data_IF_101384062258
#
_entry.id   IF_101384062258
#
_cell.length_a   1.000
_cell.length_b   1.000
_cell.length_c   1.000
_cell.angle_alpha   90.00
_cell.angle_beta   90.00
_cell.angle_gamma   90.00
#
_symmetry.space_group_name_H-M   'P 1'
#
loop_
_entity.id
_entity.type
_entity.pdbx_description
1 polymer ?
#
# COMPACT_ATOMS: atom_id res chain seq x y z
N UNK A 1 -13.38 5.13 -5.84
CA UNK A 1 -12.47 5.74 -5.71
C UNK A 1 -11.52 6.81 -6.92
N UNK A 2 -11.21 7.78 -6.20
CA UNK A 2 -10.80 9.08 -7.82
C UNK A 2 -9.33 8.59 -8.30
N UNK A 3 -9.24 8.91 -9.67
CA UNK A 3 -7.99 8.22 -10.74
C UNK A 3 -7.03 8.76 -9.83
N UNK A 4 -6.89 9.65 -9.22
CA UNK A 4 -5.75 9.96 -8.60
C UNK A 4 -4.95 9.13 -7.39
N UNK A 5 -6.06 8.57 -6.81
CA UNK A 5 -6.64 7.61 -5.59
C UNK A 5 -4.96 6.33 -6.06
N UNK A 6 -5.36 5.69 -7.11
CA UNK A 6 -5.39 4.83 -7.94
C UNK A 6 -3.13 5.09 -8.42
N UNK A 7 -3.23 6.26 -8.74
CA UNK A 7 -1.37 6.69 -9.17
C UNK A 7 -0.90 6.52 -7.83
N UNK A 8 -1.56 7.71 -7.08
CA UNK A 8 -0.20 8.01 -5.96
C UNK A 8 -0.81 6.54 -4.68
N UNK A 9 -1.45 5.48 -4.54
CA UNK A 9 -1.19 4.28 -3.54
C UNK A 9 -0.21 3.25 -4.72
N UNK A 10 -0.28 3.39 -6.11
CA UNK A 10 0.47 2.59 -6.80
C UNK A 10 2.21 3.03 -6.45
N UNK A 11 2.22 4.72 -6.73
CA UNK A 11 3.68 5.59 -6.13
C UNK A 11 3.91 4.39 -5.19
N UNK A 12 3.15 4.58 -4.01
CA UNK A 12 3.48 4.69 -2.30
C UNK A 12 4.06 3.50 -2.37
N UNK A 13 3.34 2.20 -3.12
CA UNK A 13 3.34 0.71 -2.63
C UNK A 13 5.08 0.58 -3.97
N UNK A 14 5.01 1.14 -4.94
CA UNK A 14 6.27 1.12 -5.64
C UNK A 14 7.75 1.75 -4.75
N UNK A 15 7.45 2.61 -4.72
CA UNK A 15 8.85 3.49 -3.61
C UNK A 15 8.81 2.87 -2.21
N UNK A 16 7.47 1.86 -1.62
CA UNK A 16 8.33 1.01 -0.46
C UNK A 16 8.87 0.12 -1.20
N UNK A 17 8.98 -0.76 -2.37
CA UNK A 17 9.85 -1.89 -2.82
C UNK A 17 10.96 -0.83 -3.44
N UNK A 18 10.98 0.05 -3.69
CA UNK A 18 12.72 0.59 -4.03
C UNK A 18 13.41 1.18 -2.75
N UNK A 19 12.81 1.49 -1.30
CA UNK A 19 13.02 1.76 -0.62
C UNK A 19 13.48 0.56 0.15
N UNK A 20 12.86 -0.84 0.49
CA UNK A 20 13.03 -1.73 0.80
C UNK A 20 13.97 -2.55 0.12
N UNK A 21 14.17 -2.40 -0.79
CA UNK A 21 15.70 -2.88 -2.04
C UNK A 21 16.75 -1.78 -1.63
N UNK A 22 16.84 -0.85 -1.20
CA UNK A 22 18.27 0.10 -1.69
C UNK A 22 18.24 -0.11 -0.07
N UNK A 23 17.59 -0.19 1.30
CA UNK A 23 18.30 -0.28 2.91
C UNK A 23 18.69 -1.40 2.94
N UNK A 24 18.07 -3.03 2.00
CA UNK A 24 18.68 -3.85 2.03
C UNK A 24 20.13 -4.24 1.26
N UNK A 25 20.61 -3.14 0.29
CA UNK A 25 21.81 -3.18 -0.86
C UNK A 25 21.52 -3.77 -1.91
N UNK A 26 20.21 -4.57 -2.02
CA UNK A 26 19.66 -4.88 -3.65
C UNK A 26 19.37 -4.24 -4.48
N UNK A 27 19.90 -4.79 -5.79
CA UNK A 27 19.88 -4.18 -7.38
C UNK A 27 18.40 -3.61 -7.23
N UNK A 28 18.58 -2.33 -7.76
CA UNK A 28 17.15 -1.54 -8.37
C UNK A 28 16.80 -1.93 -9.92
N UNK A 29 16.87 -3.10 -10.29
CA UNK A 29 16.32 -3.27 -11.42
C UNK A 29 15.40 -3.44 -11.75
N UNK A 30 14.38 -3.06 -12.41
CA UNK A 30 12.56 -2.58 -12.74
C UNK A 30 12.33 -4.33 -12.42
N UNK A 31 12.51 -5.19 -12.90
CA UNK A 31 12.16 -6.47 -12.19
C UNK A 31 12.72 -7.17 -10.92
N UNK A 32 13.21 -7.16 -9.97
CA UNK A 32 13.59 -7.04 -8.89
C UNK A 32 12.79 -6.10 -8.05
N UNK A 33 12.68 -5.01 -8.19
CA UNK A 33 11.61 -3.83 -7.46
C UNK A 33 10.34 -4.25 -7.99
N UNK A 34 9.42 -5.07 -9.05
CA UNK A 34 8.92 -5.95 -9.30
C UNK A 34 8.58 -6.88 -7.99
N UNK A 35 9.36 -7.87 -8.77
CA UNK A 35 9.61 -8.77 -7.64
C UNK A 35 9.07 -8.51 -5.71
N UNK A 36 9.55 -7.44 -5.46
CA UNK A 36 9.17 -7.06 -4.13
C UNK A 36 8.21 -6.63 -3.87
N UNK A 37 7.53 -5.73 -5.01
CA UNK A 37 6.35 -4.48 -4.67
C UNK A 37 5.00 -5.74 -5.48
N UNK A 38 5.01 -6.61 -6.30
CA UNK A 38 3.94 -7.18 -6.83
C UNK A 38 3.33 -8.09 -5.91
N UNK A 39 3.56 -8.10 -4.55
CA UNK A 39 2.68 -8.82 -3.72
C UNK A 39 1.30 -7.87 -2.51
N UNK A 40 2.24 -6.64 -2.60
CA UNK A 40 1.41 -5.77 -1.97
C UNK A 40 1.28 -4.76 -3.20
N UNK A 41 1.23 -4.84 -4.55
CA UNK A 41 0.48 -4.04 -5.27
C UNK A 41 -1.13 -5.39 -5.76
N UNK A 42 -1.11 -6.39 -5.47
CA UNK A 42 -2.26 -7.53 -5.75
C UNK A 42 -2.57 -6.86 -3.92
N UNK A 43 -2.15 -7.13 -3.22
CA UNK A 43 -3.21 -6.27 -2.03
C UNK A 43 -3.87 -5.53 -2.36
N UNK A 44 -3.08 -4.43 -2.31
CA UNK A 44 -3.77 -2.96 -2.48
C UNK A 44 -4.67 -3.20 -3.77
N UNK A 45 -4.74 -3.66 -4.75
CA UNK A 45 -5.96 -3.93 -5.71
C UNK A 45 -7.73 -4.48 -5.22
N UNK A 46 -6.74 -5.68 -4.43
CA UNK A 46 -8.15 -6.34 -3.52
C UNK A 46 -8.83 -4.93 -2.53
N UNK A 47 -7.68 -4.49 -1.73
CA UNK A 47 -7.99 -2.97 -1.16
C UNK A 47 -9.01 -2.15 -1.96
N UNK A 48 -9.14 -1.77 -3.30
CA UNK A 48 -9.38 -0.89 -4.22
C UNK A 48 -10.74 -1.64 -4.18
N UNK A 49 -10.87 -2.65 -4.67
CA UNK A 49 -12.31 -3.46 -4.74
C UNK A 49 -13.31 -3.37 -3.34
N UNK A 50 -12.40 -3.77 -2.14
CA UNK A 50 -13.25 -4.15 -0.90
C UNK A 50 -13.39 -2.80 -0.49
N UNK A 51 -13.15 -1.59 -0.92
CA UNK A 51 -13.46 -0.61 -0.30
C UNK A 51 -14.54 0.32 -1.41
N UNK A 52 -14.46 -0.61 -2.69
CA UNK A 52 -15.97 -0.18 -3.58
C UNK A 52 -17.23 -0.72 -3.02
N UNK A 53 -17.09 -1.79 -2.03
CA UNK A 53 -18.00 -2.30 -1.99
C UNK A 53 -18.60 -1.47 -0.14
N UNK A 54 -17.72 -0.44 0.01
CA UNK A 54 -18.49 0.40 1.33
C UNK A 54 -19.52 0.77 1.20
N UNK A 55 -20.58 1.06 2.24
CA UNK A 55 -21.69 1.27 1.73
C UNK A 55 -21.55 3.46 1.65
N UNK A 56 -22.10 3.85 0.74
CA UNK A 56 -22.08 5.26 1.06
C UNK A 56 -22.18 5.86 2.20
N UNK A 57 -23.02 5.70 3.17
CA UNK A 57 -23.16 6.65 4.69
C UNK A 57 -21.91 6.16 5.22
N UNK A 58 -21.31 5.08 5.42
CA UNK A 58 -19.97 4.81 6.27
C UNK A 58 -18.83 5.41 5.39
N UNK A 59 -18.95 6.25 4.23
CA UNK A 59 -17.61 6.06 3.36
C UNK A 59 -17.22 7.22 3.84
N UNK A 60 -15.15 7.37 4.29
CA UNK A 60 -14.61 8.19 4.68
C UNK A 60 -13.37 8.32 3.98
N UNK A 61 -12.58 8.95 3.42
CA UNK A 61 -11.37 8.93 3.23
C UNK A 61 -10.37 8.02 3.61
N UNK A 62 -10.44 8.18 5.08
CA UNK A 62 -9.44 7.55 6.17
C UNK A 62 -10.18 5.73 5.90
N UNK A 63 -11.39 5.68 5.87
CA UNK A 63 -11.93 4.33 6.06
C UNK A 63 -10.69 3.62 4.43
N UNK A 64 -11.40 4.23 3.39
CA UNK A 64 -10.51 3.95 2.12
C UNK A 64 -9.12 3.38 2.15
N UNK A 65 -8.43 4.27 2.97
CA UNK A 65 -7.22 4.79 2.94
C UNK A 65 -6.68 3.29 3.91
N UNK A 66 -7.35 3.28 4.69
CA UNK A 66 -7.15 2.09 5.72
C UNK A 66 -7.61 0.30 5.41
N UNK A 67 -8.57 0.58 4.53
CA UNK A 67 -9.30 -0.71 3.57
C UNK A 67 -8.19 -1.15 2.72
N UNK A 68 -7.54 -0.20 2.06
CA UNK A 68 -6.36 -0.32 0.86
C UNK A 68 -5.20 -1.01 2.08
N UNK A 69 -4.78 -0.14 3.15
CA UNK A 69 -3.48 -0.56 3.74
C UNK A 69 -3.58 -2.06 3.82
N UNK A 70 -4.77 -2.02 4.69
CA UNK A 70 -4.95 -3.63 5.13
C UNK A 70 -4.57 -4.77 4.40
N UNK A 71 -5.45 -4.61 3.10
CA UNK A 71 -5.50 -5.13 2.10
C UNK A 71 -4.14 -5.34 1.61
N UNK A 72 -3.70 -4.15 0.90
CA UNK A 72 -1.87 -4.38 0.87
C UNK A 72 -1.19 -5.24 1.66
N UNK A 73 -0.84 -5.00 3.22
CA UNK A 73 -0.44 -5.55 4.27
C UNK A 73 -0.66 -7.28 3.98
N UNK A 74 -2.16 -7.65 4.15
CA UNK A 74 -2.21 -8.95 4.70
C UNK A 74 -2.08 -10.19 3.83
N UNK A 75 -2.51 -9.37 2.27
CA UNK A 75 -2.53 -10.37 1.00
C UNK A 75 -0.92 -10.31 0.68
N UNK A 76 -0.64 -8.82 0.48
CA UNK A 76 0.74 -9.00 0.64
C UNK A 76 1.71 -10.18 1.16
N UNK A 77 1.33 -10.11 2.51
CA UNK A 77 2.38 -11.13 3.59
C UNK A 77 1.70 -12.18 3.19
N UNK A 78 1.06 -12.88 3.11
CA UNK A 78 -0.30 -14.33 2.37
C UNK A 78 0.79 -14.54 1.10
N UNK A 79 0.84 -13.65 0.64
CA UNK A 79 1.26 -14.08 -1.40
C UNK A 79 2.91 -14.26 -1.27
N UNK A 80 3.52 -13.26 -0.32
CA UNK A 80 5.15 -13.39 -0.01
C UNK A 80 5.77 -14.80 0.91
N UNK A 81 4.49 -15.34 1.69
CA UNK A 81 4.72 -16.81 2.42
C UNK A 81 4.36 -17.80 1.46
N UNK A 82 3.45 -17.77 0.81
CA UNK A 82 3.16 -18.84 -0.31
C UNK A 82 4.13 -18.84 -1.42
N UNK A 83 4.64 -17.77 -1.43
CA UNK A 83 6.01 -17.92 -2.40
C UNK A 83 7.30 -18.41 -2.56
N UNK A 84 6.94 -18.34 -0.92
CA UNK A 84 8.75 -18.88 -0.16
C UNK A 84 9.41 -17.32 -0.04
N UNK A 85 8.80 -15.99 -0.66
CA UNK A 85 9.53 -15.06 0.51
C UNK A 85 8.98 -14.76 1.86
N UNK A 86 10.53 -14.17 2.52
CA UNK A 86 10.27 -13.85 3.82
C UNK A 86 9.35 -12.60 4.42
N UNK A 87 8.88 -13.21 5.42
CA UNK A 87 7.47 -12.38 6.31
C UNK A 87 8.36 -12.61 7.78
N UNK A 88 9.54 -11.78 7.63
CA UNK A 88 10.79 -11.65 8.78
C UNK A 88 9.62 -10.50 9.98
N UNK A 89 9.27 -10.64 11.35
CA UNK A 89 9.11 -9.63 12.31
C UNK A 89 9.75 -8.66 11.90
N UNK A 90 10.89 -8.02 11.66
CA UNK A 90 10.49 -6.57 11.29
C UNK A 90 10.46 -5.87 9.82
N UNK A 91 10.19 -7.00 9.09
CA UNK A 91 9.80 -6.52 7.95
C UNK A 91 7.99 -6.28 7.75
N UNK A 92 7.45 -7.07 8.52
CA UNK A 92 6.22 -6.70 8.86
C UNK A 92 5.47 -5.77 9.53
N UNK A 93 6.71 -5.34 10.63
CA UNK A 93 6.69 -4.14 11.07
C UNK A 93 6.68 -2.63 10.58
N UNK A 94 7.83 -2.44 9.91
CA UNK A 94 8.08 -1.61 8.87
C UNK A 94 7.13 -1.43 7.93
N UNK A 95 6.66 -2.81 6.48
CA UNK A 95 5.72 -2.05 6.04
C UNK A 95 4.50 -1.89 6.16
N UNK A 96 4.09 -2.53 7.32
CA UNK A 96 2.51 -1.96 7.95
C UNK A 96 2.77 -0.43 8.46
N UNK A 97 3.97 0.04 8.80
CA UNK A 97 4.07 1.51 8.79
C UNK A 97 4.02 2.27 7.95
N UNK A 98 4.92 1.63 6.79
CA UNK A 98 4.93 2.60 5.28
C UNK A 98 4.27 2.64 4.57
N UNK A 99 2.99 1.24 4.64
CA UNK A 99 1.65 1.29 3.95
C UNK A 99 0.97 2.27 4.93
N UNK A 100 0.26 1.94 5.99
CA UNK A 100 -0.64 2.74 6.64
C UNK A 100 -0.17 4.14 6.49
N UNK A 101 0.66 4.45 6.89
CA UNK A 101 1.59 6.01 6.98
C UNK A 101 1.19 6.43 5.13
N UNK A 102 1.60 5.93 4.14
CA UNK A 102 1.52 6.35 3.41
C UNK A 102 0.15 6.13 2.49
N UNK A 103 -0.50 5.46 2.51
CA UNK A 103 -1.87 5.25 1.76
C UNK A 103 -3.01 5.67 2.58
N UNK A 104 -2.71 6.39 4.42
CA UNK A 104 -3.52 6.92 4.81
C UNK A 104 -3.30 7.99 5.02
N UNK A 105 -1.90 8.47 4.95
CA UNK A 105 -1.32 9.90 5.22
C UNK A 105 -1.54 10.62 4.07
N UNK A 106 -1.44 10.37 2.52
CA UNK A 106 -1.77 11.15 1.47
C UNK A 106 -3.32 12.20 1.37
N UNK A 107 -4.11 10.69 1.30
CA UNK A 107 -5.64 10.82 1.57
C UNK A 107 -5.75 12.10 3.51
N UNK A 108 -5.05 11.88 4.41
CA UNK A 108 -5.10 13.19 5.38
C UNK A 108 -5.00 14.01 5.10
N UNK A 109 -3.70 14.58 3.94
CA UNK A 109 -2.94 15.70 3.53
C UNK A 109 -4.14 16.01 2.23
N UNK A 110 -4.41 15.37 1.64
CA UNK A 110 -5.15 15.63 0.68
C UNK A 110 -6.78 16.71 0.88
N UNK A 111 -7.28 15.88 2.32
CA UNK A 111 -8.23 16.47 2.95
C UNK A 111 -8.21 17.56 3.91
N UNK A 112 -7.43 17.41 4.49
CA UNK A 112 -6.80 19.23 4.78
C UNK A 112 -6.18 20.31 3.89
N UNK A 113 -5.97 20.06 2.89
CA UNK A 113 -6.00 20.81 1.95
C UNK A 113 -7.36 21.44 1.01
N UNK A 114 -7.86 20.46 0.82
CA UNK A 114 -9.56 20.69 0.95
C UNK A 114 -10.28 21.73 1.46
N UNK A 115 -9.91 21.52 2.90
CA UNK A 115 -10.46 22.10 3.88
C UNK A 115 -9.97 23.48 3.91
N UNK A 116 -9.10 23.69 3.67
CA UNK A 116 -8.85 25.29 3.31
C UNK A 116 -9.17 25.71 2.69
N UNK A 117 -9.75 25.50 1.44
CA UNK A 117 -9.94 26.06 0.21
C UNK A 117 -11.29 26.72 0.25
#
# INVERSE_FOLDING_TARGET
MTRRAYVIDTLIVLLFAVAGRASHELGLDPLGVLATGWPFLVGMAVGWIAAAFVPRPLRSWWLDGLVVAVCALVVGMLLRWGTGEGTALPFVLVATGVLVVGLVGWRAVAAALTRRA
#
